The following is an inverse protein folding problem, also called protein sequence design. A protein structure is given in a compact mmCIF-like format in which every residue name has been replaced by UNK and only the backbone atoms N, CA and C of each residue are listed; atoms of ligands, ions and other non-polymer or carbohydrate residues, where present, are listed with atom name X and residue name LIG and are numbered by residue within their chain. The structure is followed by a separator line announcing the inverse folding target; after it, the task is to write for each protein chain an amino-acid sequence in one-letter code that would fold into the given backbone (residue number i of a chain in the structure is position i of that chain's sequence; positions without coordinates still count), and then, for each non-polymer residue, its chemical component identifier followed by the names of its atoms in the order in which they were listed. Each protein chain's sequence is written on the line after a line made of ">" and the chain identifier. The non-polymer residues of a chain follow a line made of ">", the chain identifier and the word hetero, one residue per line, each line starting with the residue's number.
data_IF_793856375926
#
_entry.id   IF_793856375926
#
_cell.length_a   1.000
_cell.length_b   1.000
_cell.length_c   1.000
_cell.angle_alpha   90.00
_cell.angle_beta   90.00
_cell.angle_gamma   90.00
#
_symmetry.space_group_name_H-M   'P 1'
#
loop_
_entity.id
_entity.type
_entity.pdbx_description
1 polymer ?
#
# COMPACT_ATOMS: atom_id res chain seq x y z
N UNK A 1 -23.04 27.15 -0.50
CA UNK A 1 -21.61 26.48 -0.45
C UNK A 1 -21.87 25.04 -0.61
N UNK A 2 -22.22 23.87 -0.99
CA UNK A 2 -22.42 22.41 -0.16
C UNK A 2 -21.14 21.93 0.45
N UNK A 3 -20.89 22.05 1.47
CA UNK A 3 -19.84 21.25 1.84
C UNK A 3 -20.39 20.03 2.15
N UNK A 4 -19.41 19.22 1.61
CA UNK A 4 -19.00 17.93 1.23
C UNK A 4 -17.68 17.24 2.16
N UNK A 5 -18.46 16.78 3.34
CA UNK A 5 -17.74 16.20 4.15
C UNK A 5 -17.76 14.63 3.48
N UNK A 6 -16.71 13.97 3.54
CA UNK A 6 -16.86 12.48 3.81
C UNK A 6 -17.33 11.75 5.13
N UNK A 7 -18.34 11.11 4.64
CA UNK A 7 -18.77 10.57 6.33
C UNK A 7 -17.60 9.50 6.88
N UNK A 8 -17.27 9.32 8.22
CA UNK A 8 -16.45 9.00 8.99
C UNK A 8 -16.58 7.53 8.84
N UNK A 9 -15.68 6.65 8.45
CA UNK A 9 -16.22 5.43 8.42
C UNK A 9 -16.29 4.41 9.43
N UNK A 10 -17.55 3.81 9.24
CA UNK A 10 -18.25 2.73 10.65
C UNK A 10 -16.83 1.71 10.66
N UNK A 11 -17.03 1.51 12.31
CA UNK A 11 -16.08 0.08 12.85
C UNK A 11 -16.31 -0.90 12.29
N UNK A 12 -15.20 -1.87 11.75
CA UNK A 12 -16.09 -3.21 11.22
C UNK A 12 -15.46 -4.61 11.89
N UNK A 13 -15.47 -5.40 12.36
CA UNK A 13 -15.62 -6.76 12.77
C UNK A 13 -14.41 -7.53 12.05
N UNK A 14 -15.11 -7.54 10.76
CA UNK A 14 -14.98 -7.72 9.66
C UNK A 14 -14.06 -7.26 8.34
N UNK A 15 -13.09 -7.97 7.45
CA UNK A 15 -13.11 -7.36 6.50
C UNK A 15 -14.21 -7.10 5.56
N UNK A 16 -14.03 -6.32 4.55
CA UNK A 16 -14.98 -5.44 3.61
C UNK A 16 -14.42 -4.92 2.58
N UNK A 17 -15.14 -4.71 1.56
CA UNK A 17 -14.33 -4.47 0.06
C UNK A 17 -13.56 -2.44 0.15
N UNK A 18 -14.06 -1.80 1.19
CA UNK A 18 -13.58 -0.96 1.92
C UNK A 18 -12.01 -1.10 2.23
N UNK A 19 -11.59 -1.94 3.07
CA UNK A 19 -10.42 -2.23 3.44
C UNK A 19 -9.71 -2.39 2.14
N UNK A 20 -9.57 -3.25 0.97
CA UNK A 20 -9.11 -2.99 -0.18
C UNK A 20 -8.91 -1.60 -1.49
N UNK A 21 -9.44 -0.86 -0.61
CA UNK A 21 -9.92 0.76 -1.76
C UNK A 21 -8.87 1.92 -1.59
N UNK A 22 -7.76 1.72 -0.54
CA UNK A 22 -6.75 2.39 -0.62
C UNK A 22 -6.77 3.41 0.04
N UNK A 23 -8.02 3.59 0.88
CA UNK A 23 -8.98 4.94 1.56
C UNK A 23 -8.28 4.97 2.82
N UNK A 24 -9.25 5.67 3.79
CA UNK A 24 -9.33 5.64 4.91
C UNK A 24 -9.29 4.36 5.41
N UNK A 25 -10.17 3.65 5.39
CA UNK A 25 -10.30 1.89 5.67
C UNK A 25 -8.90 1.03 6.30
N UNK A 26 -8.31 1.26 4.54
CA UNK A 26 -7.13 0.65 4.18
C UNK A 26 -6.03 1.09 4.99
N UNK A 27 -5.87 2.19 4.96
CA UNK A 27 -5.02 3.11 6.10
C UNK A 27 -5.05 2.46 7.67
N UNK A 28 -6.63 2.06 8.08
CA UNK A 28 -6.82 2.02 9.82
C UNK A 28 -6.99 0.37 9.86
N UNK A 29 -6.67 -0.46 8.68
CA UNK A 29 -6.53 -1.92 8.48
C UNK A 29 -4.90 -1.89 9.02
N UNK A 30 -4.14 -1.37 8.10
CA UNK A 30 -2.28 -1.40 8.68
C UNK A 30 -1.99 -0.75 9.80
N UNK A 31 -2.78 0.51 10.40
CA UNK A 31 -2.11 1.11 11.68
C UNK A 31 -2.69 0.26 12.83
N UNK A 32 -3.72 -0.49 12.63
CA UNK A 32 -4.79 -1.16 14.18
C UNK A 32 -4.66 -2.84 13.45
N UNK A 33 -3.78 -3.32 13.16
CA UNK A 33 -3.90 -4.54 12.76
C UNK A 33 -2.60 -5.35 12.34
N UNK A 34 -2.09 -4.51 10.95
CA UNK A 34 -0.92 -5.26 10.31
C UNK A 34 0.48 -4.54 11.57
N UNK A 35 0.74 -3.20 11.67
CA UNK A 35 1.66 -2.74 12.08
C UNK A 35 1.60 -2.88 14.04
N UNK A 36 0.74 -3.00 14.60
CA UNK A 36 1.13 -3.94 16.26
C UNK A 36 1.06 -5.09 16.06
N UNK A 37 0.74 -5.97 14.59
CA UNK A 37 1.24 -7.33 14.44
C UNK A 37 2.56 -7.75 13.93
N UNK A 38 3.73 -6.69 13.53
CA UNK A 38 4.82 -6.79 13.35
C UNK A 38 5.39 -6.40 14.21
N UNK A 39 4.73 -6.14 15.76
CA UNK A 39 5.92 -6.03 16.43
C UNK A 39 7.28 -5.09 16.83
N UNK A 40 7.87 -4.75 17.59
CA UNK A 40 9.07 -3.53 17.67
C UNK A 40 9.73 -3.16 16.60
N UNK A 41 9.66 -3.96 15.64
CA UNK A 41 10.27 -3.68 13.77
C UNK A 41 9.52 -2.69 13.33
N UNK A 42 8.34 -2.56 13.21
CA UNK A 42 7.04 -1.90 12.70
C UNK A 42 6.79 -1.10 13.68
N UNK A 43 7.10 -0.96 15.09
CA UNK A 43 6.41 0.42 16.15
C UNK A 43 6.98 1.58 15.65
N UNK A 44 6.47 2.37 15.33
CA UNK A 44 6.82 3.31 14.78
C UNK A 44 7.32 3.86 13.36
N UNK A 45 7.43 2.71 12.25
CA UNK A 45 7.29 2.84 11.22
C UNK A 45 6.40 3.75 10.28
N UNK A 46 6.89 4.85 9.78
CA UNK A 46 5.99 5.57 8.83
C UNK A 46 6.01 4.65 7.53
N UNK A 47 4.86 3.87 7.36
CA UNK A 47 4.50 3.45 5.72
C UNK A 47 5.40 4.19 4.63
N UNK A 48 5.53 4.13 3.95
CA UNK A 48 5.58 4.67 3.14
C UNK A 48 5.90 3.88 1.24
N UNK A 49 6.30 4.21 0.32
CA UNK A 49 5.87 3.56 -1.02
C UNK A 49 7.22 1.90 -0.96
N UNK A 50 7.95 2.56 -0.60
CA UNK A 50 9.26 1.27 -0.27
C UNK A 50 9.39 1.27 0.97
N UNK A 51 10.29 0.08 1.31
CA UNK A 51 10.92 -0.41 2.39
C UNK A 51 12.49 -0.08 1.89
N UNK A 52 13.82 0.90 2.44
CA UNK A 52 14.91 1.40 2.56
C UNK A 52 15.72 0.01 3.34
N UNK A 53 16.62 -0.61 1.98
CA UNK A 53 17.35 -1.67 2.57
C UNK A 53 18.76 -1.09 2.51
N UNK A 54 19.62 -1.01 3.70
CA UNK A 54 20.59 -0.54 4.00
C UNK A 54 21.41 -2.23 3.03
N UNK A 55 22.49 -1.61 2.35
CA UNK A 55 22.60 -2.64 1.00
C UNK A 55 24.68 -2.74 0.86
N UNK A 56 25.11 -2.85 2.06
CA UNK A 56 26.39 -2.55 2.22
C UNK A 56 27.69 -3.53 1.65
N UNK A 57 26.97 -4.77 1.25
CA UNK A 57 27.38 -5.53 0.28
C UNK A 57 28.05 -5.32 -1.35
N UNK A 58 27.25 -3.92 -1.76
CA UNK A 58 27.22 -3.62 -3.08
C UNK A 58 28.38 -2.49 -2.99
N UNK A 59 28.12 -1.45 -1.99
CA UNK A 59 29.37 -0.36 -1.98
C UNK A 59 28.96 0.39 -0.48
N UNK A 60 30.15 1.10 0.25
CA UNK A 60 29.66 2.05 1.10
C UNK A 60 28.58 2.94 0.98
N UNK A 61 27.46 3.30 1.40
CA UNK A 61 26.38 3.85 1.67
C UNK A 61 25.31 3.58 0.62
N UNK A 62 25.33 2.40 -0.12
CA UNK A 62 24.61 1.40 -0.74
C UNK A 62 23.00 1.30 -0.22
N UNK A 63 22.32 1.56 -0.79
CA UNK A 63 20.86 1.71 -0.30
C UNK A 63 20.10 0.64 -1.82
N UNK A 64 18.70 -0.16 -1.22
CA UNK A 64 17.89 -0.58 -1.78
C UNK A 64 16.35 -0.48 -1.45
N UNK A 65 15.53 0.06 -2.49
CA UNK A 65 14.13 0.69 -2.41
C UNK A 65 13.66 -0.74 -2.39
N UNK A 66 12.66 -1.39 -1.88
CA UNK A 66 12.40 -2.99 -2.13
C UNK A 66 10.89 -2.17 -1.65
N UNK A 67 9.62 -2.61 -2.66
CA UNK A 67 8.00 -2.57 -3.16
C UNK A 67 8.06 -3.64 -3.30
N UNK A 68 6.54 -4.10 -3.32
CA UNK A 68 5.64 -5.43 -3.51
C UNK A 68 4.29 -4.95 -3.67
N UNK A 69 3.63 -4.98 -4.71
CA UNK A 69 2.23 -4.59 -5.14
C UNK A 69 1.71 -6.33 -5.68
N UNK A 70 0.12 -5.93 -5.48
CA UNK A 70 -0.79 -7.54 -6.20
C UNK A 70 -1.79 -6.60 -6.77
N UNK A 71 -1.95 -7.12 -7.94
CA UNK A 71 -2.87 -6.59 -9.19
C UNK A 71 -3.85 -7.35 -9.35
N UNK A 72 -5.30 -6.75 -9.09
CA UNK A 72 -6.66 -7.67 -9.17
C UNK A 72 -7.46 -6.77 -10.45
N UNK A 73 -7.31 -6.38 -11.28
CA UNK A 73 -7.80 -5.03 -12.20
C UNK A 73 -9.06 -6.29 -12.90
N UNK A 74 -9.93 -5.83 -13.08
CA UNK A 74 -10.69 -6.46 -14.12
C UNK A 74 -11.72 -5.66 -14.79
N UNK A 75 -11.76 -5.89 -16.54
CA UNK A 75 -11.01 -7.06 -17.38
C UNK A 75 -9.37 -6.84 -17.44
N UNK A 76 -9.01 -7.75 -17.66
CA UNK A 76 -7.27 -8.09 -17.73
C UNK A 76 -6.58 -7.24 -18.74
N UNK A 77 -7.56 -7.15 -20.22
CA UNK A 77 -6.92 -6.14 -20.91
C UNK A 77 -8.35 -4.84 -21.03
N UNK A 78 -8.27 -3.92 -20.84
CA UNK A 78 -9.02 -2.39 -21.20
C UNK A 78 -8.26 -1.36 -22.03
N UNK A 79 -9.51 -0.63 -22.44
CA UNK A 79 -8.46 0.95 -23.34
C UNK A 79 -7.28 1.30 -22.34
N UNK A 80 -6.51 1.59 -23.15
CA UNK A 80 -5.24 2.36 -22.44
C UNK A 80 -4.31 1.14 -21.74
N UNK A 81 -4.10 -0.25 -21.50
CA UNK A 81 -3.40 -0.82 -21.24
C UNK A 81 -3.53 -2.42 -20.78
N UNK A 82 -3.08 -3.35 -19.85
CA UNK A 82 -3.66 -4.37 -19.68
C UNK A 82 -3.21 -4.50 -18.08
N UNK A 83 -3.57 -6.01 -17.42
CA UNK A 83 -2.73 -6.05 -15.89
C UNK A 83 -1.16 -6.20 -16.23
N UNK A 84 -0.65 -6.67 -17.07
CA UNK A 84 0.64 -6.25 -17.04
C UNK A 84 1.46 -5.39 -17.36
N UNK A 85 0.21 -4.43 -17.74
CA UNK A 85 1.11 -2.78 -18.08
C UNK A 85 0.73 -2.37 -16.76
N UNK A 86 0.04 -2.31 -16.01
CA UNK A 86 -0.06 -1.98 -14.44
C UNK A 86 0.64 -2.66 -13.70
N UNK A 87 0.96 -3.84 -14.12
CA UNK A 87 1.91 -4.67 -12.90
C UNK A 87 3.37 -3.71 -12.80
N UNK A 88 4.16 -3.74 -14.21
CA UNK A 88 5.21 -3.41 -14.39
C UNK A 88 5.00 -2.12 -13.89
N UNK A 89 4.30 -0.93 -14.66
CA UNK A 89 4.02 0.23 -14.00
C UNK A 89 4.27 0.91 -12.27
N UNK A 90 2.94 0.32 -12.24
CA UNK A 90 2.84 0.22 -10.90
C UNK A 90 4.14 0.04 -9.55
N UNK A 91 4.78 -1.39 -10.02
CA UNK A 91 5.62 -1.26 -9.11
C UNK A 91 7.19 -0.71 -9.06
N UNK A 92 7.41 0.06 -11.06
CA UNK A 92 8.33 0.63 -11.20
C UNK A 92 7.98 2.17 -10.49
N UNK A 93 6.55 2.91 -10.44
CA UNK A 93 6.53 3.78 -9.97
C UNK A 93 6.63 3.96 -8.08
N UNK A 94 6.24 3.05 -7.51
CA UNK A 94 6.63 3.07 -6.38
C UNK A 94 8.00 3.69 -6.06
#
# INVERSE_FOLDING_TARGET
>A
MLAWSCPVPAAHDVVVMGHGGGGVLSGELVERVFLPAFGPSAAGATPTDAAVLPMPSLQPGARLAFSTDTFVVQPLEFPGGCIGDLAVHGTVND
#
